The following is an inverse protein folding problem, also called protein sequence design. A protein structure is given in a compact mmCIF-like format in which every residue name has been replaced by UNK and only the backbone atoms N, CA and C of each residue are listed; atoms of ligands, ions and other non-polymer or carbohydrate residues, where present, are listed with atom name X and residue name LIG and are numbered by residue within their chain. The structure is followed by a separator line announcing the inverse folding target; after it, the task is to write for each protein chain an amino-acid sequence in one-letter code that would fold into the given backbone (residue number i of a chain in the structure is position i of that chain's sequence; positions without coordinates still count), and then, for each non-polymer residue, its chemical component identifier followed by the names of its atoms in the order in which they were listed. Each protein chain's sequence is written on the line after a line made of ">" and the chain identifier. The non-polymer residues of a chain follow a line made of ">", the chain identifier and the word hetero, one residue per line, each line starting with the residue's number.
data_IF_275785585263
#
_entry.id   IF_275785585263
#
_cell.length_a   1.000
_cell.length_b   1.000
_cell.length_c   1.000
_cell.angle_alpha   90.00
_cell.angle_beta   90.00
_cell.angle_gamma   90.00
#
_symmetry.space_group_name_H-M   'P 1'
#
loop_
_entity.id
_entity.type
_entity.pdbx_description
1 polymer ?
#
# COMPACT_ATOMS: atom_id res chain seq x y z
N UNK A 1 16.52 -4.73 -3.27
CA UNK A 1 15.65 -3.70 -2.71
C UNK A 1 15.50 -1.95 -3.60
N UNK A 2 14.52 -1.71 -4.07
CA UNK A 2 14.36 -0.81 -4.58
C UNK A 2 14.27 0.56 -4.03
N UNK A 3 15.03 0.40 -2.40
CA UNK A 3 15.07 1.85 -1.71
C UNK A 3 13.63 2.29 -1.31
N UNK A 4 12.50 2.03 -1.74
CA UNK A 4 11.50 2.27 -0.65
C UNK A 4 10.71 3.89 -1.81
N UNK A 5 11.05 3.86 -2.72
CA UNK A 5 10.77 5.06 -3.89
C UNK A 5 9.52 4.39 -4.64
N UNK A 6 8.25 5.43 -4.71
CA UNK A 6 7.07 5.50 -4.97
C UNK A 6 7.49 6.37 -6.76
N UNK A 7 6.90 6.13 -7.09
CA UNK A 7 6.58 6.98 -8.59
C UNK A 7 5.47 6.57 -9.10
N UNK A 8 4.54 7.49 -9.64
CA UNK A 8 3.58 7.84 -10.19
C UNK A 8 3.61 8.60 -12.09
N UNK A 9 3.46 7.61 -12.57
CA UNK A 9 3.42 8.36 -14.17
C UNK A 9 1.93 8.10 -14.57
N UNK A 10 2.08 9.32 -15.74
CA UNK A 10 0.84 9.59 -16.99
C UNK A 10 0.83 8.20 -17.61
N UNK A 11 -0.20 6.76 -17.54
CA UNK A 11 -0.31 5.91 -17.92
C UNK A 11 -0.55 5.69 -19.95
N UNK A 12 -0.37 7.05 -20.32
CA UNK A 12 -0.71 7.62 -21.36
C UNK A 12 0.94 7.88 -21.94
N UNK A 13 1.36 9.17 -21.67
CA UNK A 13 2.26 9.70 -22.07
C UNK A 13 3.91 9.13 -21.42
N UNK A 14 3.56 8.84 -20.13
CA UNK A 14 4.78 8.45 -19.62
C UNK A 14 5.51 9.36 -18.67
N UNK A 15 4.57 10.57 -18.91
CA UNK A 15 5.07 11.87 -18.00
C UNK A 15 5.10 10.99 -16.44
N UNK A 16 5.96 11.72 -15.56
CA UNK A 16 6.27 11.49 -14.20
C UNK A 16 5.52 13.30 -13.25
N UNK A 17 4.14 12.23 -12.68
CA UNK A 17 3.44 13.27 -12.36
C UNK A 17 4.15 13.49 -11.10
N UNK A 18 4.75 12.77 -10.13
CA UNK A 18 5.55 12.86 -8.53
C UNK A 18 6.40 11.66 -8.53
N UNK A 19 7.67 11.72 -7.85
CA UNK A 19 8.54 10.60 -6.98
C UNK A 19 8.60 11.02 -5.61
N UNK A 20 8.50 10.02 -4.55
CA UNK A 20 8.68 10.35 -3.50
C UNK A 20 9.32 8.85 -3.02
N UNK A 21 9.62 9.40 -1.63
CA UNK A 21 10.60 7.91 -1.20
C UNK A 21 9.99 7.96 0.27
N UNK A 22 9.52 6.57 0.38
CA UNK A 22 8.47 6.42 1.79
C UNK A 22 9.35 5.85 2.28
N UNK A 23 10.42 5.02 2.43
CA UNK A 23 11.21 4.62 3.55
C UNK A 23 11.50 3.44 3.47
N UNK A 24 11.95 2.25 3.70
CA UNK A 24 11.69 0.36 4.13
C UNK A 24 12.06 0.19 2.92
N UNK A 25 11.63 -1.30 2.95
CA UNK A 25 11.84 -1.96 1.99
C UNK A 25 10.64 -3.02 1.18
N UNK A 26 10.45 -3.08 0.19
CA UNK A 26 9.41 -3.38 -0.23
C UNK A 26 9.71 -4.67 -1.58
N UNK A 27 8.54 -5.79 -1.43
CA UNK A 27 8.46 -6.62 -2.35
C UNK A 27 7.23 -6.56 -2.47
N UNK A 28 5.69 -6.53 -2.20
CA UNK A 28 4.83 -6.29 -2.57
C UNK A 28 4.62 -5.26 -3.18
N UNK A 29 3.91 -5.90 -4.09
CA UNK A 29 2.92 -4.48 -5.22
C UNK A 29 1.76 -3.36 -4.37
N UNK A 30 2.26 -2.50 -4.97
CA UNK A 30 0.86 -1.57 -4.45
C UNK A 30 -0.47 -2.19 -4.85
N UNK A 31 -1.34 -1.67 -4.05
CA UNK A 31 -3.03 -2.09 -3.78
C UNK A 31 -3.82 -0.39 -4.28
N UNK A 32 -4.36 -1.03 -5.17
CA UNK A 32 -5.40 0.31 -5.33
C UNK A 32 -7.15 -0.39 -4.85
N UNK A 33 -7.43 0.13 -3.49
CA UNK A 33 -8.74 -0.56 -3.44
C UNK A 33 -9.56 0.31 -2.62
N UNK A 34 -10.86 0.52 -2.30
CA UNK A 34 -11.74 1.62 -1.60
C UNK A 34 -11.02 2.86 -1.75
N UNK A 35 -10.72 3.50 -2.98
CA UNK A 35 -10.35 4.81 -2.66
C UNK A 35 -9.25 5.46 -3.21
N UNK A 36 -8.40 4.74 -2.27
CA UNK A 36 -7.31 4.52 -1.66
C UNK A 36 -5.66 3.82 -2.53
N UNK A 37 -4.77 4.07 -2.16
CA UNK A 37 -3.75 3.48 -2.86
C UNK A 37 -3.06 3.18 -1.44
N UNK A 38 -2.62 1.48 -1.47
CA UNK A 38 -1.64 0.75 -0.34
C UNK A 38 -0.70 0.39 -0.51
N UNK A 39 0.38 1.03 -0.01
CA UNK A 39 2.39 0.07 0.35
C UNK A 39 2.28 -0.40 1.40
N UNK A 40 2.52 -1.77 1.12
CA UNK A 40 3.20 -2.82 2.44
C UNK A 40 4.78 -3.06 2.58
N UNK A 41 5.41 -2.66 3.66
CA UNK A 41 6.95 -2.72 3.39
C UNK A 41 7.50 -3.91 4.04
N UNK A 42 8.65 -4.32 4.73
CA UNK A 42 9.50 -5.30 5.16
C UNK A 42 9.46 -5.01 6.91
N UNK A 43 9.01 -3.96 6.93
CA UNK A 43 9.15 -3.54 8.61
C UNK A 43 7.51 -3.54 9.22
N UNK A 44 6.39 -4.43 8.34
CA UNK A 44 5.21 -4.19 8.61
C UNK A 44 4.32 -3.42 8.89
N UNK A 45 4.38 -2.26 8.02
CA UNK A 45 3.79 -1.27 8.03
C UNK A 45 3.36 -0.78 6.42
N UNK A 46 1.81 -0.11 6.58
CA UNK A 46 1.48 -0.30 5.38
C UNK A 46 0.87 1.44 5.19
N UNK A 47 1.51 2.02 4.21
CA UNK A 47 1.45 3.81 3.86
C UNK A 47 -0.09 3.40 2.36
N UNK A 48 -0.71 4.67 3.46
CA UNK A 48 -2.43 4.91 2.28
C UNK A 48 -1.65 6.11 1.81
N UNK A 49 -2.08 6.05 0.75
CA UNK A 49 -2.28 7.65 -0.28
C UNK A 49 -4.03 7.70 -0.77
N UNK A 50 -3.72 8.96 -1.15
CA UNK A 50 -4.97 9.48 -1.98
C UNK A 50 -4.51 8.99 -3.42
N UNK A 51 -5.37 8.67 -4.39
CA UNK A 51 -4.83 8.56 -5.89
C UNK A 51 -4.64 9.84 -6.74
N UNK A 52 -3.97 10.41 -7.17
CA UNK A 52 -3.72 11.50 -8.07
C UNK A 52 -2.45 11.62 -8.40
N UNK A 53 -2.21 13.12 -9.13
CA UNK A 53 -0.67 13.23 -9.66
C UNK A 53 -0.10 14.11 -8.67
N UNK A 54 0.01 14.08 -7.55
CA UNK A 54 0.26 14.80 -6.18
C UNK A 54 0.61 13.70 -5.05
N UNK A 55 1.58 13.66 -4.69
CA UNK A 55 2.12 12.09 -3.75
C UNK A 55 1.15 12.98 -2.32
N UNK A 56 0.12 12.55 -1.35
CA UNK A 56 -0.28 12.49 -0.34
C UNK A 56 -0.55 11.45 0.20
N UNK A 57 0.23 11.08 1.76
CA UNK A 57 -0.02 10.38 2.17
C UNK A 57 -1.33 10.58 3.71
N UNK A 58 -2.07 9.73 3.74
CA UNK A 58 -3.25 10.07 4.65
C UNK A 58 -3.07 9.22 5.55
N UNK A 59 -2.30 7.81 5.88
CA UNK A 59 -2.27 7.43 6.91
C UNK A 59 -1.21 6.02 6.87
N UNK A 60 -0.94 6.07 8.40
CA UNK A 60 0.30 4.55 8.28
C UNK A 60 -0.20 3.86 9.48
N UNK A 61 -0.27 2.39 9.31
CA UNK A 61 -0.52 1.28 10.10
C UNK A 61 0.25 -0.02 9.94
N UNK A 62 0.58 -0.19 11.05
CA UNK A 62 1.65 -1.17 11.32
C UNK A 62 1.21 -2.88 11.68
N UNK A 63 0.82 -3.80 11.18
CA UNK A 63 0.59 -4.99 11.77
C UNK A 63 1.91 -5.91 12.35
N UNK A 64 1.85 -7.07 12.62
CA UNK A 64 2.93 -8.10 13.76
C UNK A 64 3.59 -8.69 12.06
N UNK A 65 4.88 -9.03 11.38
CA UNK A 65 5.37 -9.82 10.82
C UNK A 65 5.99 -8.47 9.52
N UNK A 66 6.50 -9.68 8.45
CA UNK A 66 7.05 -8.57 7.62
C UNK A 66 5.85 -8.86 6.29
N UNK A 67 5.79 -7.70 5.30
CA UNK A 67 5.04 -7.46 4.27
C UNK A 67 5.97 -7.97 2.57
N UNK A 68 5.77 -9.48 2.89
CA UNK A 68 6.58 -9.84 1.55
C UNK A 68 5.56 -10.33 0.51
N UNK A 69 4.35 -9.77 0.66
CA UNK A 69 3.36 -10.42 -0.69
C UNK A 69 2.47 -9.33 -0.33
N UNK A 70 1.80 -9.40 -2.06
CA UNK A 70 0.89 -8.10 -2.34
C UNK A 70 -0.73 -8.80 -1.75
N UNK A 71 -1.42 -7.56 -0.68
CA UNK A 71 -3.11 -7.93 -0.32
C UNK A 71 -3.67 -7.91 -1.37
N UNK A 72 -4.50 -8.92 -0.67
CA UNK A 72 -5.54 -8.89 -1.92
C UNK A 72 -7.21 -8.05 -1.70
N UNK A 73 -7.74 -7.09 -2.58
CA UNK A 73 -9.32 -7.05 -2.01
C UNK A 73 -10.18 -8.16 -2.66
N UNK A 74 -11.06 -8.86 -1.51
CA UNK A 74 -12.40 -9.29 -1.75
C UNK A 74 -13.16 -8.72 -1.30
N UNK A 75 -14.59 -8.45 -1.94
CA UNK A 75 -15.99 -7.75 -1.05
C UNK A 75 -15.16 -6.62 -0.69
N UNK A 76 -16.02 -6.75 0.98
CA UNK A 76 -15.44 -5.53 1.87
C UNK A 76 -14.28 -5.72 2.85
N UNK A 77 -13.37 -6.64 2.24
CA UNK A 77 -12.00 -6.81 3.15
C UNK A 77 -10.55 -6.78 2.23
N UNK A 78 -9.94 -6.51 2.97
CA UNK A 78 -8.48 -6.64 2.90
C UNK A 78 -7.80 -7.41 3.61
N UNK A 79 -6.87 -8.83 2.53
CA UNK A 79 -6.47 -9.87 2.84
C UNK A 79 -5.28 -9.34 3.08
N UNK A 80 -4.35 -9.71 4.17
CA UNK A 80 -2.75 -9.30 3.88
C UNK A 80 -2.13 -10.38 4.68
N UNK A 81 -1.13 -10.89 4.24
CA UNK A 81 -0.43 -11.98 4.45
C UNK A 81 1.54 -11.09 5.12
N UNK A 82 1.25 -11.61 6.13
CA UNK A 82 3.03 -11.41 6.48
C UNK A 82 3.89 -12.58 6.49
N UNK A 83 5.00 -12.77 6.76
CA UNK A 83 5.85 -13.99 6.99
C UNK A 83 5.32 -14.99 8.52
N UNK A 84 4.12 -14.29 8.97
CA UNK A 84 3.84 -14.81 10.48
C UNK A 84 2.70 -14.61 10.46
N UNK A 85 1.74 -14.15 9.60
CA UNK A 85 0.46 -14.02 9.75
C UNK A 85 -0.51 -13.87 8.78
N UNK A 86 -1.60 -14.31 8.59
CA UNK A 86 -2.27 -13.87 7.23
C UNK A 86 -4.12 -13.11 7.97
N UNK A 87 -3.89 -11.43 8.07
CA UNK A 87 -4.83 -10.68 8.33
C UNK A 87 -6.15 -10.71 7.34
N UNK A 88 -7.39 -10.14 7.94
CA UNK A 88 -8.30 -9.90 7.00
C UNK A 88 -9.00 -8.75 7.75
N UNK A 89 -9.03 -7.60 7.49
CA UNK A 89 -9.12 -5.91 7.53
C UNK A 89 -10.39 -5.69 6.77
N UNK A 90 -11.43 -5.56 7.84
CA UNK A 90 -12.75 -4.71 6.71
C UNK A 90 -12.87 -3.46 7.88
N UNK A 91 -14.22 -2.61 7.34
CA UNK A 91 -14.59 -1.69 8.29
C UNK A 91 -15.69 -2.35 9.12
N UNK A 92 -16.12 -1.83 10.16
CA UNK A 92 -16.92 -2.25 11.10
C UNK A 92 -17.97 -1.75 10.50
N UNK A 93 -19.52 -2.44 10.39
CA UNK A 93 -20.69 -2.26 9.84
C UNK A 93 -20.98 -0.79 11.17
N UNK A 94 -21.31 -0.33 10.72
CA UNK A 94 -22.06 0.76 11.16
C UNK A 94 -23.67 0.48 12.27
N UNK A 95 -23.47 -0.04 12.97
CA UNK A 95 -24.65 -0.29 13.56
C UNK A 95 -25.85 0.63 13.40
#
# INVERSE_FOLDING_TARGET
>A
SDGGVATCFDAKTGDEHWQDRMGGSYSASPLAADGHIYFFNHDGETTVIEPGTEYRPIATNTLDGQFMASAAAVGHALYLRTDTHLYRIEKAESR
#
